data_IF_395816638933
#
_entry.id   IF_395816638933
#
_cell.length_a   1.000
_cell.length_b   1.000
_cell.length_c   1.000
_cell.angle_alpha   90.00
_cell.angle_beta   90.00
_cell.angle_gamma   90.00
#
_symmetry.space_group_name_H-M   'P 1'
#
loop_
_entity.id
_entity.type
_entity.pdbx_description
1 polymer ?
#
# COMPACT_ATOMS: atom_id res chain seq x y z
N UNK A 1 -18.25 12.29 44.17
CA UNK A 1 -17.99 13.76 43.45
C UNK A 1 -17.30 13.72 42.47
N UNK A 2 -18.60 14.27 41.08
CA UNK A 2 -17.57 14.39 39.98
C UNK A 2 -16.28 15.24 39.49
N UNK A 3 -15.34 14.95 39.96
CA UNK A 3 -13.96 15.55 39.23
C UNK A 3 -13.95 15.97 37.72
N UNK A 4 -14.48 17.17 37.75
CA UNK A 4 -14.48 17.40 36.39
C UNK A 4 -14.05 19.03 36.48
N UNK A 5 -12.76 18.71 35.46
CA UNK A 5 -12.28 19.51 35.35
C UNK A 5 -12.64 21.01 34.18
N UNK A 6 -12.36 21.55 34.65
CA UNK A 6 -12.88 23.31 34.00
C UNK A 6 -12.07 23.25 32.68
N UNK A 7 -12.06 23.88 31.50
CA UNK A 7 -11.30 24.22 30.56
C UNK A 7 -10.45 25.21 30.94
N UNK A 8 -10.94 26.28 32.14
CA UNK A 8 -10.15 27.28 32.55
C UNK A 8 -8.64 26.98 33.29
N UNK A 9 -8.91 25.47 33.87
CA UNK A 9 -7.53 24.80 34.49
C UNK A 9 -6.80 24.20 33.79
N UNK A 10 -7.18 23.87 31.99
CA UNK A 10 -6.31 23.03 31.59
C UNK A 10 -5.41 23.97 30.59
N UNK A 11 -4.07 24.92 30.87
CA UNK A 11 -3.28 25.19 30.06
C UNK A 11 -2.68 24.28 29.38
N UNK A 12 -3.10 24.55 28.10
CA UNK A 12 -2.13 23.65 26.82
C UNK A 12 -1.84 24.77 25.98
N UNK A 13 -0.32 24.61 25.68
CA UNK A 13 0.16 25.72 24.84
C UNK A 13 -0.55 26.07 23.69
N UNK A 14 -0.43 27.13 22.88
CA UNK A 14 -1.35 27.37 21.75
C UNK A 14 -0.22 26.64 20.81
N UNK A 15 -1.06 26.02 19.98
CA UNK A 15 -0.12 25.56 18.49
C UNK A 15 -1.08 26.40 17.51
N UNK A 16 -0.14 26.90 16.50
CA UNK A 16 0.29 27.53 15.51
C UNK A 16 -0.40 26.63 14.24
N UNK A 17 -1.46 26.97 13.71
CA UNK A 17 -1.89 26.56 12.27
C UNK A 17 -1.03 27.15 11.38
N UNK A 18 -0.31 26.73 10.35
CA UNK A 18 0.68 27.16 9.30
C UNK A 18 -0.46 27.18 7.96
N UNK A 19 0.24 28.15 6.96
CA UNK A 19 -0.40 27.71 5.91
C UNK A 19 -0.17 26.51 4.94
N UNK A 20 1.24 26.21 5.81
CA UNK A 20 1.55 24.45 5.02
C UNK A 20 0.81 23.37 5.99
N UNK A 21 -0.09 23.66 6.91
CA UNK A 21 -0.93 22.83 7.51
C UNK A 21 -2.19 22.85 6.95
N UNK A 22 -2.96 24.19 7.05
CA UNK A 22 -3.97 24.48 5.67
C UNK A 22 -4.13 23.64 4.29
N UNK A 23 -2.70 23.66 3.65
CA UNK A 23 -2.62 22.71 2.60
C UNK A 23 -2.63 21.56 2.71
N UNK A 24 -1.38 21.02 3.75
CA UNK A 24 -1.77 19.37 4.22
C UNK A 24 -3.06 18.91 4.59
N UNK A 25 -4.03 19.64 5.37
CA UNK A 25 -5.18 19.57 5.44
C UNK A 25 -6.25 19.01 4.46
N UNK A 26 -6.04 20.38 3.46
CA UNK A 26 -6.89 20.19 1.89
C UNK A 26 -6.29 19.24 0.96
N UNK A 27 -4.81 18.91 1.46
CA UNK A 27 -4.52 17.85 0.48
C UNK A 27 -4.71 16.79 0.86
N UNK A 28 -4.54 16.57 2.13
CA UNK A 28 -4.54 15.15 2.86
C UNK A 28 -5.86 14.32 2.76
N UNK A 29 -7.16 15.38 2.86
CA UNK A 29 -8.63 14.73 3.13
C UNK A 29 -8.98 14.42 1.78
N UNK A 30 -8.60 13.00 1.31
CA UNK A 30 -8.88 12.28 0.07
C UNK A 30 -7.74 11.81 -1.02
N UNK A 31 -6.65 11.77 -0.35
CA UNK A 31 -5.69 11.42 -1.19
C UNK A 31 -5.12 9.78 -1.52
N UNK A 32 -5.58 8.60 -0.44
CA UNK A 32 -6.17 7.36 -0.68
C UNK A 32 -7.26 6.75 -1.30
N UNK A 33 -7.34 6.01 -2.33
CA UNK A 33 -8.06 5.31 -2.55
C UNK A 33 -8.91 4.29 -1.50
N UNK A 34 -10.28 4.61 -1.72
CA UNK A 34 -10.83 3.89 -0.72
C UNK A 34 -10.15 1.97 -0.73
N UNK A 35 -11.10 0.85 0.04
CA UNK A 35 -11.15 -0.54 -0.22
C UNK A 35 -11.65 -0.99 -1.68
N UNK A 36 -10.73 -2.15 -2.29
CA UNK A 36 -11.46 -2.21 -3.79
C UNK A 36 -10.26 -2.80 -4.75
N UNK A 37 -9.85 -2.53 -5.65
CA UNK A 37 -9.20 -3.35 -6.76
C UNK A 37 -8.95 -2.05 -7.63
N UNK A 38 -7.49 -2.16 -7.75
CA UNK A 38 -7.11 -1.08 -8.84
C UNK A 38 -5.88 -1.19 -9.72
N UNK A 39 -6.23 -1.16 -10.99
CA UNK A 39 -5.37 -1.25 -12.12
C UNK A 39 -4.04 0.01 -11.66
N UNK A 40 -2.64 -0.49 -11.30
CA UNK A 40 -1.88 0.36 -10.94
C UNK A 40 -0.64 0.47 -11.98
N UNK A 41 0.12 1.13 -11.92
CA UNK A 41 1.83 1.10 -12.63
C UNK A 41 2.26 1.54 -11.53
N UNK A 42 3.90 0.72 -10.97
CA UNK A 42 5.18 1.32 -10.34
C UNK A 42 5.53 2.47 -11.14
N UNK A 43 5.51 3.56 -10.03
CA UNK A 43 6.21 5.09 -10.61
C UNK A 43 7.45 5.24 -10.33
N UNK A 44 7.60 4.29 -8.32
CA UNK A 44 9.08 4.48 -7.63
C UNK A 44 9.12 3.52 -6.88
N UNK A 45 10.65 3.22 -7.19
CA UNK A 45 11.12 2.09 -5.86
C UNK A 45 12.39 2.88 -4.67
N UNK A 46 11.43 3.29 -3.61
CA UNK A 46 12.54 3.84 -2.78
C UNK A 46 13.02 2.84 -1.51
N UNK A 47 13.89 2.67 -1.62
CA UNK A 47 15.17 1.57 -0.77
C UNK A 47 15.00 2.18 0.89
N UNK A 48 14.46 1.46 1.80
CA UNK A 48 14.15 1.92 2.94
C UNK A 48 14.86 0.52 4.05
N UNK A 49 15.12 1.10 5.29
CA UNK A 49 14.85 0.25 6.57
C UNK A 49 13.59 0.08 6.99
N UNK A 50 13.66 -1.59 7.18
CA UNK A 50 12.20 -2.04 7.78
C UNK A 50 12.63 -2.81 9.05
N UNK A 51 11.87 -1.60 10.17
CA UNK A 51 11.85 -2.08 11.29
C UNK A 51 10.87 -3.24 11.95
N UNK A 52 11.17 -4.65 12.32
CA UNK A 52 10.31 -5.56 12.97
C UNK A 52 10.41 -5.55 14.62
N UNK A 53 9.58 -5.95 15.25
CA UNK A 53 9.51 -6.66 16.73
C UNK A 53 10.50 -6.92 17.36
N UNK A 54 11.47 -7.71 16.29
CA UNK A 54 12.41 -8.85 16.80
C UNK A 54 14.05 -8.58 15.41
N UNK A 55 13.59 -7.60 14.67
CA UNK A 55 14.88 -7.83 14.11
C UNK A 55 14.90 -6.49 12.89
N UNK A 56 15.56 -6.02 12.27
CA UNK A 56 15.63 -4.80 11.50
C UNK A 56 15.70 -5.34 10.06
N UNK A 57 15.63 -5.02 8.95
CA UNK A 57 16.17 -5.21 7.53
C UNK A 57 15.88 -4.16 6.02
N UNK A 58 16.78 -4.07 5.06
CA UNK A 58 16.81 -3.28 3.97
C UNK A 58 15.78 -4.06 3.28
N UNK A 59 14.63 -3.24 2.71
CA UNK A 59 13.56 -3.18 1.57
C UNK A 59 13.31 -2.29 1.08
N UNK A 60 12.66 -1.84 0.46
CA UNK A 60 11.51 -0.65 -0.54
C UNK A 60 10.60 -0.98 0.06
N UNK A 61 9.64 0.52 -0.37
CA UNK A 61 8.75 0.91 -0.20
C UNK A 61 8.22 1.25 -1.76
N UNK A 62 7.74 0.77 -2.31
CA UNK A 62 7.14 0.62 -3.77
C UNK A 62 5.87 1.99 -3.45
N UNK A 63 6.05 2.78 -4.89
CA UNK A 63 4.90 3.52 -5.02
C UNK A 63 4.14 3.38 -6.13
N UNK A 64 3.06 3.53 -6.50
CA UNK A 64 2.15 2.86 -7.49
C UNK A 64 1.27 3.85 -7.65
N UNK A 65 1.19 4.74 -8.82
CA UNK A 65 -0.01 5.21 -9.55
C UNK A 65 -1.07 4.37 -10.09
N UNK A 66 -2.41 4.95 -9.55
CA UNK A 66 -3.66 4.70 -10.24
C UNK A 66 -3.93 4.68 -11.74
N UNK A 67 -4.05 3.65 -12.05
CA UNK A 67 -4.22 4.22 -13.65
C UNK A 67 -5.82 3.99 -14.43
N UNK A 68 -6.49 3.30 -12.78
CA UNK A 68 -8.10 2.66 -13.49
C UNK A 68 -8.42 2.40 -11.98
N UNK A 69 -9.80 2.96 -11.25
CA UNK A 69 -10.54 1.45 -10.70
C UNK A 69 -11.13 0.37 -11.86
N UNK A 70 -11.32 -0.90 -10.66
CA UNK A 70 -11.86 -1.41 -10.97
C UNK A 70 -13.22 -1.95 -10.44
N UNK A 71 -12.54 -1.86 -8.76
CA UNK A 71 -14.00 -2.13 -7.78
C UNK A 71 -13.73 -1.10 -6.67
N UNK A 72 -14.87 -0.90 -6.45
CA UNK A 72 -14.97 0.65 -4.69
C UNK A 72 -15.67 -0.26 -4.33
N UNK A 73 -15.38 -0.93 -2.62
CA UNK A 73 -16.17 -1.66 -1.92
C UNK A 73 -16.63 -2.63 -1.70
N UNK A 74 -16.08 -3.35 -2.99
CA UNK A 74 -16.37 -4.35 -3.57
C UNK A 74 -17.41 -4.35 -4.73
N UNK A 75 -17.90 -3.35 -5.44
CA UNK A 75 -18.79 -2.97 -6.46
C UNK A 75 -17.86 -2.60 -7.66
N UNK A 76 -18.22 -3.59 -8.61
CA UNK A 76 -17.70 -2.84 -9.72
C UNK A 76 -17.80 -1.05 -10.33
N UNK A 77 -17.14 -0.71 -10.78
CA UNK A 77 -17.02 0.83 -10.70
C UNK A 77 -17.82 1.04 -12.43
N UNK A 78 -18.62 1.64 -12.64
CA UNK A 78 -19.28 1.85 -13.58
C UNK A 78 -19.46 3.45 -14.12
N UNK A 79 -18.92 3.44 -15.20
CA UNK A 79 -18.83 5.27 -15.90
C UNK A 79 -17.96 5.46 -14.89
N UNK A 80 -18.31 7.28 -14.87
CA UNK A 80 -16.36 8.06 -14.68
C UNK A 80 -16.48 7.89 -13.33
N UNK A 81 -17.17 7.01 -12.15
CA UNK A 81 -16.97 6.85 -10.94
C UNK A 81 -15.61 6.75 -10.59
N UNK A 82 -14.63 6.01 -11.27
CA UNK A 82 -13.30 5.64 -11.32
C UNK A 82 -12.39 7.01 -11.56
N UNK A 83 -12.38 7.74 -12.48
CA UNK A 83 -11.70 9.13 -13.03
C UNK A 83 -11.46 9.47 -11.85
N UNK A 84 -11.54 9.71 -10.36
CA UNK A 84 -11.37 10.44 -8.86
C UNK A 84 -10.39 10.13 -8.93
N UNK A 85 -9.88 8.80 -8.72
CA UNK A 85 -8.79 8.01 -8.16
C UNK A 85 -7.60 7.90 -9.23
N UNK A 86 -7.85 8.21 -10.60
CA UNK A 86 -6.84 7.86 -11.14
C UNK A 86 -5.82 9.03 -10.89
N UNK A 87 -4.73 8.54 -11.25
CA UNK A 87 -3.25 9.82 -10.59
C UNK A 87 -3.12 9.53 -9.24
N UNK A 88 -4.15 8.58 -8.16
CA UNK A 88 -3.64 8.74 -6.90
C UNK A 88 -2.63 7.66 -6.63
N UNK A 89 -2.10 7.49 -5.30
CA UNK A 89 -1.11 7.18 -5.08
C UNK A 89 -1.08 5.52 -4.08
N UNK A 90 -1.09 4.91 -4.17
CA UNK A 90 -1.04 3.83 -3.71
C UNK A 90 0.46 2.95 -3.05
N UNK A 91 0.84 2.61 -1.54
CA UNK A 91 2.22 2.44 -1.02
C UNK A 91 2.07 0.81 -0.67
N UNK A 92 3.08 0.10 -0.96
CA UNK A 92 3.33 -1.01 -0.17
C UNK A 92 5.09 -1.34 -0.20
N UNK A 93 5.19 -1.84 1.04
CA UNK A 93 6.52 -2.40 1.59
C UNK A 93 7.16 -3.45 1.30
N UNK A 94 7.89 -3.94 1.07
CA UNK A 94 8.73 -5.02 0.51
C UNK A 94 9.81 -5.05 1.02
N UNK A 95 10.18 -6.12 2.25
CA UNK A 95 10.94 -6.43 3.04
C UNK A 95 11.94 -7.47 2.21
N UNK A 96 13.13 -6.90 2.18
CA UNK A 96 14.63 -8.22 1.77
C UNK A 96 14.61 -9.40 2.50
N UNK A 97 15.12 -10.44 2.31
CA UNK A 97 15.59 -11.39 2.65
C UNK A 97 16.29 -11.49 3.72
N UNK A 98 15.96 -11.69 5.04
CA UNK A 98 16.60 -11.79 6.51
C UNK A 98 16.95 -12.86 7.19
N UNK A 99 17.91 -13.36 7.94
CA UNK A 99 17.55 -14.45 8.77
C UNK A 99 16.47 -15.11 9.67
N UNK A 100 16.22 -14.00 10.20
CA UNK A 100 15.16 -13.97 11.21
C UNK A 100 14.01 -13.80 10.33
N UNK A 101 13.90 -13.90 8.87
CA UNK A 101 12.22 -13.59 8.51
C UNK A 101 11.38 -15.00 8.61
N UNK A 102 10.29 -14.42 8.83
CA UNK A 102 9.57 -15.68 9.15
C UNK A 102 8.92 -16.12 7.94
N UNK A 103 8.47 -17.16 8.05
CA UNK A 103 8.11 -17.96 6.33
C UNK A 103 7.02 -16.71 5.43
N UNK A 104 6.13 -16.26 6.46
CA UNK A 104 5.27 -15.69 5.84
C UNK A 104 5.24 -14.61 4.91
N UNK A 105 6.71 -14.04 5.52
CA UNK A 105 7.41 -12.54 4.86
C UNK A 105 7.90 -13.21 3.71
N UNK A 106 8.90 -14.14 3.78
CA UNK A 106 9.61 -15.21 2.75
C UNK A 106 8.58 -15.12 1.17
N UNK A 107 7.56 -15.67 1.23
CA UNK A 107 6.01 -15.92 0.71
C UNK A 107 5.90 -14.64 0.10
N UNK A 108 5.66 -13.40 0.59
CA UNK A 108 4.89 -12.16 0.21
C UNK A 108 5.75 -11.68 -0.43
N UNK A 109 7.27 -11.61 -0.17
CA UNK A 109 8.26 -11.21 -0.90
C UNK A 109 8.44 -12.04 -2.72
N UNK A 110 8.49 -13.30 -2.78
CA UNK A 110 8.06 -13.88 -3.91
C UNK A 110 6.73 -13.64 -4.81
N UNK A 111 6.22 -13.73 -4.07
CA UNK A 111 4.69 -13.42 -4.42
C UNK A 111 4.38 -12.17 -5.05
N UNK A 112 5.07 -11.00 -4.76
CA UNK A 112 4.81 -9.21 -5.08
C UNK A 112 5.96 -9.62 -6.01
N UNK A 113 6.89 -10.33 -5.88
CA UNK A 113 8.18 -10.29 -7.61
C UNK A 113 7.34 -11.10 -8.68
N UNK A 114 6.73 -11.81 -8.49
CA UNK A 114 5.98 -13.40 -9.18
C UNK A 114 4.98 -12.42 -10.10
N UNK A 115 4.30 -11.70 -9.22
CA UNK A 115 2.75 -11.06 -9.76
C UNK A 115 3.05 -9.63 -10.61
N UNK A 116 4.12 -9.01 -10.12
CA UNK A 116 4.66 -8.29 -10.72
C UNK A 116 5.56 -7.96 -12.24
N UNK A 117 5.95 -9.38 -12.27
CA UNK A 117 6.89 -10.34 -13.25
C UNK A 117 8.23 -9.30 -13.18
N UNK A 118 8.77 -9.26 -12.29
CA UNK A 118 10.23 -8.88 -12.23
C UNK A 118 10.76 -10.16 -12.11
N UNK A 119 10.39 -10.91 -11.93
CA UNK A 119 11.12 -12.61 -11.77
C UNK A 119 9.88 -13.58 -12.46
N UNK A 120 10.62 -14.84 -12.76
CA UNK A 120 9.96 -16.24 -13.30
C UNK A 120 10.59 -17.22 -12.31
N UNK A 121 9.86 -18.33 -12.25
CA UNK A 121 10.18 -19.57 -11.27
C UNK A 121 11.36 -19.64 -11.38
N UNK A 122 11.97 -20.29 -11.10
CA UNK A 122 13.16 -20.42 -10.82
C UNK A 122 14.24 -19.83 -11.21
N UNK A 123 13.77 -18.16 -11.67
CA UNK A 123 15.25 -17.53 -10.80
C UNK A 123 15.46 -17.11 -9.94
N UNK A 124 16.79 -16.48 -9.62
CA UNK A 124 17.26 -16.16 -8.00
C UNK A 124 16.40 -14.43 -8.21
N UNK A 125 15.81 -14.26 -7.02
CA UNK A 125 15.40 -12.44 -6.56
C UNK A 125 16.56 -11.61 -5.85
N UNK A 126 17.22 -11.17 -6.96
CA UNK A 126 18.33 -10.23 -6.38
C UNK A 126 17.56 -8.82 -6.10
N UNK A 127 18.18 -8.21 -5.14
CA UNK A 127 18.21 -6.46 -4.93
C UNK A 127 17.85 -5.78 -6.22
N UNK A 128 18.59 -5.46 -7.19
CA UNK A 128 18.68 -5.23 -8.63
C UNK A 128 17.82 -5.03 -8.98
N UNK A 129 16.81 -6.38 -8.86
CA UNK A 129 15.22 -6.08 -9.76
C UNK A 129 14.29 -5.54 -9.14
N UNK A 130 14.21 -4.95 -7.78
CA UNK A 130 13.75 -4.34 -7.39
C UNK A 130 13.96 -2.56 -7.23
N UNK A 131 15.21 -2.57 -7.64
CA UNK A 131 15.55 -0.70 -8.38
C UNK A 131 14.79 -0.10 -9.24
N UNK A 132 15.52 -0.93 -10.56
CA UNK A 132 14.91 -0.75 -11.56
C UNK A 132 14.26 -1.39 -12.77
N UNK A 133 14.18 -3.02 -12.44
CA UNK A 133 13.14 -3.76 -13.34
C UNK A 133 11.78 -3.47 -13.04
N UNK A 134 11.63 -3.03 -11.82
CA UNK A 134 10.15 -2.84 -11.12
C UNK A 134 8.90 -1.48 -11.56
N UNK A 135 10.09 -0.73 -11.83
CA UNK A 135 9.53 0.63 -12.11
C UNK A 135 8.74 0.41 -13.98
N UNK A 136 7.84 0.73 -14.10
CA UNK A 136 6.62 0.87 -15.24
C UNK A 136 5.88 -0.37 -15.25
N UNK A 137 5.71 -1.32 -14.30
CA UNK A 137 5.59 -2.40 -14.42
C UNK A 137 3.78 -2.23 -14.21
N UNK A 138 2.94 -2.91 -14.41
CA UNK A 138 1.62 -2.75 -14.06
C UNK A 138 0.85 -4.11 -13.18
N UNK A 139 0.44 -3.64 -12.17
CA UNK A 139 -0.69 -4.82 -11.39
C UNK A 139 -1.96 -4.14 -10.88
N UNK A 140 -2.71 -5.25 -10.95
CA UNK A 140 -4.03 -5.17 -10.38
C UNK A 140 -3.77 -5.48 -8.76
N UNK A 141 -3.73 -4.00 -8.18
CA UNK A 141 -3.30 -3.98 -6.44
C UNK A 141 -5.02 -4.14 -5.93
N UNK A 142 -5.04 -4.87 -4.43
CA UNK A 142 -6.33 -5.21 -3.75
C UNK A 142 -5.98 -4.57 -2.72
N UNK A 143 -7.04 -3.15 -2.53
CA UNK A 143 -6.96 -2.61 -1.08
C UNK A 143 -7.61 -3.55 0.02
N UNK A 144 -7.32 -3.45 1.31
CA UNK A 144 -8.28 -4.08 2.07
C UNK A 144 -8.32 -3.00 3.84
N UNK A 145 -9.31 -3.65 4.05
CA UNK A 145 -9.58 -2.60 5.61
C UNK A 145 -8.21 -3.04 6.54
N UNK A 146 -7.35 -2.19 7.04
CA UNK A 146 -6.30 -2.06 7.98
C UNK A 146 -7.14 -1.75 9.29
N UNK A 147 -7.47 -3.03 10.00
CA UNK A 147 -7.72 -2.77 11.20
C UNK A 147 -6.20 -2.37 12.39
N UNK A 148 -6.19 -1.44 13.35
CA UNK A 148 -5.37 -1.78 13.69
C UNK A 148 -5.54 -1.67 15.55
N UNK A 149 -4.63 -1.95 16.41
CA UNK A 149 -5.02 -1.73 17.85
C UNK A 149 -4.02 -0.28 18.21
N UNK A 150 -4.32 0.68 18.50
CA UNK A 150 -3.99 1.61 19.38
C UNK A 150 -3.07 1.27 20.84
N UNK A 151 -1.31 1.82 20.36
CA UNK A 151 -1.46 1.30 21.38
C UNK A 151 -0.93 2.49 22.61
N UNK A 152 -1.82 3.31 22.57
CA UNK A 152 -1.99 3.91 23.64
C UNK A 152 -3.63 3.86 24.86
N UNK A 153 -4.49 3.51 23.71
CA UNK A 153 -5.54 3.47 24.23
C UNK A 153 -6.24 2.02 24.03
N UNK A 154 -5.29 1.19 23.12
CA UNK A 154 -5.94 0.02 23.36
C UNK A 154 -7.56 -0.75 22.63
N UNK A 155 -7.95 0.52 21.76
CA UNK A 155 -9.16 0.28 21.26
C UNK A 155 -8.48 -0.14 19.61
N UNK A 156 -9.86 -0.60 19.16
CA UNK A 156 -9.39 -1.28 17.86
C UNK A 156 -9.74 0.14 16.98
N UNK A 157 -8.70 0.32 15.95
CA UNK A 157 -9.27 1.71 14.86
C UNK A 157 -8.96 1.18 13.65
N UNK A 158 -9.85 1.62 12.67
CA UNK A 158 -9.43 1.49 11.26
C UNK A 158 -8.86 2.77 10.89
N UNK A 159 -7.24 2.18 10.07
CA UNK A 159 -6.28 2.96 9.39
C UNK A 159 -6.63 3.67 7.91
N UNK A 160 -5.73 4.07 7.32
CA UNK A 160 -5.96 3.81 5.54
C UNK A 160 -5.77 1.89 4.65
N UNK A 161 -6.61 2.19 3.82
CA UNK A 161 -6.67 0.86 3.24
C UNK A 161 -4.95 0.58 3.46
N UNK A 162 -4.88 -0.33 3.16
CA UNK A 162 -3.86 -1.54 2.69
C UNK A 162 -3.45 -2.55 1.82
N UNK A 163 -2.57 -2.71 1.36
CA UNK A 163 -2.84 -3.42 -0.21
C UNK A 163 -2.77 -5.08 0.37
N UNK A 164 -3.65 -5.99 0.57
CA UNK A 164 -3.83 -7.11 1.00
C UNK A 164 -2.58 -7.92 1.10
N UNK A 165 -2.31 -9.21 2.01
CA UNK A 165 -1.00 -9.55 2.19
C UNK A 165 -0.43 -10.92 1.38
N UNK A 166 -1.68 -11.46 1.40
CA UNK A 166 -1.79 -12.74 0.11
C UNK A 166 -2.84 -12.56 -1.03
N UNK A 167 -3.24 -11.77 -0.78
CA UNK A 167 -3.88 -11.96 -1.97
C UNK A 167 -4.27 -9.90 -2.66
N UNK A 168 -3.31 -9.19 -2.51
CA UNK A 168 -3.15 -8.00 -2.75
C UNK A 168 -2.77 -7.94 -4.05
N UNK A 169 -2.00 -8.60 -4.63
CA UNK A 169 -1.38 -8.58 -6.28
C UNK A 169 -2.43 -9.90 -7.16
N UNK A 170 -2.60 -8.98 -8.11
CA UNK A 170 -3.47 -10.20 -9.89
C UNK A 170 -2.79 -9.20 -10.40
N UNK A 171 -2.71 -10.02 -11.20
CA UNK A 171 -1.90 -10.23 -12.81
C UNK A 171 -3.38 -9.04 -13.70
N UNK A 172 -2.69 -8.47 -13.80
CA UNK A 172 -3.56 -7.32 -15.28
C UNK A 172 -3.13 -8.24 -16.56
N UNK A 173 -4.64 -8.69 -17.44
CA UNK A 173 -4.27 -9.38 -18.36
C UNK A 173 -4.15 -8.35 -19.49
N UNK A 174 -3.79 -8.49 -20.92
CA UNK A 174 -3.72 -7.58 -22.08
C UNK A 174 -5.01 -6.66 -21.94
N UNK A 175 -6.30 -6.81 -21.61
CA UNK A 175 -7.53 -6.29 -21.34
C UNK A 175 -7.52 -5.43 -19.95
N UNK A 176 -6.56 -5.51 -19.28
CA UNK A 176 -6.20 -4.41 -18.20
C UNK A 176 -7.51 -5.24 -16.77
N UNK A 177 -7.62 -6.52 -16.88
CA UNK A 177 -9.14 -7.14 -15.82
C UNK A 177 -7.48 -7.86 -15.60
N UNK A 178 -8.79 -8.44 -13.85
CA UNK A 178 -7.73 -9.76 -13.36
C UNK A 178 -7.64 -10.78 -13.92
N UNK A 179 -6.36 -11.36 -14.46
CA UNK A 179 -6.52 -12.58 -14.90
C UNK A 179 -6.37 -13.72 -14.01
N UNK A 180 -7.08 -14.77 -14.35
CA UNK A 180 -6.37 -16.11 -13.76
C UNK A 180 -5.13 -16.40 -13.57
N UNK A 181 -4.57 -17.39 -13.16
CA UNK A 181 -3.13 -17.39 -13.75
C UNK A 181 -3.27 -18.61 -14.81
N UNK A 182 -3.30 -18.36 -15.68
CA UNK A 182 -3.42 -19.28 -16.77
C UNK A 182 -2.42 -18.85 -18.21
N UNK A 183 -1.02 -18.56 -18.10
CA UNK A 183 -0.22 -19.01 -19.41
C UNK A 183 0.39 -17.68 -19.55
N UNK A 184 2.06 -18.66 -19.12
CA UNK A 184 2.82 -17.79 -19.67
C UNK A 184 3.13 -17.88 -20.94
N UNK A 185 2.46 -17.02 -21.58
CA UNK A 185 2.48 -17.01 -23.32
C UNK A 185 3.93 -15.57 -23.17
N UNK A 186 5.10 -16.06 -23.35
CA UNK A 186 6.47 -15.02 -22.97
C UNK A 186 5.99 -13.29 -24.04
N UNK A 187 6.12 -12.63 -23.20
CA UNK A 187 6.35 -11.18 -23.84
C UNK A 187 7.79 -11.09 -23.63
#
# INVERSE_FOLDING_TARGET
MSDTMSWDEVEVDPEEVTDQDAKAIEEGVGEYPPIGLYLCRVIESTPKRIDFNAYSCLGTTLKFEVERALEIEAKPVEGDEGEVYEGKHIYDDVAFAHEKEKDGMKKRRKYVALRLGIINPGQVLRKDLWRDDVIGKRVILRLVENKYKDKKTGEEKIGRPQVGFFDGYHYADKSNQVAEVEKWDDI
#
